data_IF_688744977634
#
_entry.id   IF_688744977634
#
_cell.length_a   1.000
_cell.length_b   1.000
_cell.length_c   1.000
_cell.angle_alpha   90.00
_cell.angle_beta   90.00
_cell.angle_gamma   90.00
#
_symmetry.space_group_name_H-M   'P 1'
#
loop_
_entity.id
_entity.type
_entity.pdbx_description
1 polymer ?
#
# COMPACT_ATOMS: atom_id res chain seq x y z
N UNK A 1 6.36 -19.69 -5.67
CA UNK A 1 6.29 -18.87 -4.92
C UNK A 1 5.09 -20.07 -4.03
N UNK A 2 4.91 -19.71 -2.46
CA UNK A 2 4.22 -20.55 -1.58
C UNK A 2 2.77 -19.68 -1.58
N UNK A 3 2.01 -20.06 -1.57
CA UNK A 3 0.34 -19.70 -1.45
C UNK A 3 0.55 -18.91 -0.10
N UNK A 4 0.89 -19.53 0.99
CA UNK A 4 1.67 -18.36 2.18
C UNK A 4 1.96 -17.42 1.98
N UNK A 5 3.21 -17.02 1.17
CA UNK A 5 3.84 -16.11 1.06
C UNK A 5 3.15 -15.25 -0.17
N UNK A 6 2.36 -15.40 -0.91
CA UNK A 6 1.56 -14.34 -1.64
C UNK A 6 0.41 -13.93 -1.21
N UNK A 7 0.00 -14.57 -0.25
CA UNK A 7 -1.69 -14.15 0.65
C UNK A 7 -0.77 -13.03 1.46
N UNK A 8 1.04 -13.64 1.97
CA UNK A 8 1.08 -12.63 2.91
C UNK A 8 1.85 -10.74 2.32
N UNK A 9 2.30 -11.10 1.56
CA UNK A 9 2.40 -9.69 0.53
C UNK A 9 1.07 -9.40 0.27
N UNK A 10 0.18 -9.17 -0.32
CA UNK A 10 -1.18 -9.42 -0.26
C UNK A 10 -2.26 -8.58 1.08
N UNK A 11 -1.73 -8.77 1.67
CA UNK A 11 -2.46 -8.96 3.28
C UNK A 11 -1.38 -7.38 3.39
N UNK A 12 -0.39 -7.17 3.57
CA UNK A 12 0.71 -6.05 4.14
C UNK A 12 0.56 -4.81 2.51
N UNK A 13 0.15 -5.32 1.93
CA UNK A 13 -0.25 -4.25 0.45
C UNK A 13 -1.45 -3.75 0.88
N UNK A 14 -2.06 -4.22 1.19
CA UNK A 14 -3.79 -4.30 1.83
C UNK A 14 -3.57 -3.01 2.73
N UNK A 15 -2.90 -3.22 3.81
CA UNK A 15 -2.67 -2.84 4.77
C UNK A 15 -2.31 -0.80 4.28
N UNK A 16 -0.86 -1.35 3.61
CA UNK A 16 -0.23 0.37 3.11
C UNK A 16 -1.26 0.84 2.00
N UNK A 17 -2.22 0.39 1.54
CA UNK A 17 -2.93 0.83 0.47
C UNK A 17 -4.08 1.72 1.36
N UNK A 18 -4.46 0.99 2.48
CA UNK A 18 -5.36 1.55 3.39
C UNK A 18 -5.15 2.45 4.23
N UNK A 19 -3.43 2.52 4.67
CA UNK A 19 -2.87 3.94 5.12
C UNK A 19 -2.88 5.10 3.76
N UNK A 20 -2.61 4.90 2.89
CA UNK A 20 -2.72 5.88 1.43
C UNK A 20 -3.43 6.47 1.49
N UNK A 21 -4.81 5.42 1.59
CA UNK A 21 -5.86 5.71 1.37
C UNK A 21 -6.81 7.02 2.52
N UNK A 22 -6.29 6.31 3.62
CA UNK A 22 -6.75 7.30 5.06
C UNK A 22 -6.07 8.72 4.81
N UNK A 23 -4.53 8.98 4.58
CA UNK A 23 -3.78 10.17 3.87
C UNK A 23 -4.61 10.68 2.88
N UNK A 24 -4.62 10.46 1.89
CA UNK A 24 -5.23 11.20 0.55
C UNK A 24 -7.18 11.62 0.97
N UNK A 25 -7.65 10.65 1.83
CA UNK A 25 -9.50 10.98 1.70
C UNK A 25 -9.24 12.17 3.01
N UNK A 26 -8.39 11.93 4.33
CA UNK A 26 -8.63 12.42 5.75
C UNK A 26 -7.78 13.06 6.11
N UNK A 27 -6.73 13.50 5.54
CA UNK A 27 -5.34 14.65 5.81
C UNK A 27 -6.27 16.36 5.85
N UNK A 28 -6.08 16.83 7.18
CA UNK A 28 -6.44 18.18 7.09
C UNK A 28 -5.08 19.17 7.30
N UNK A 29 -5.00 20.42 6.86
CA UNK A 29 -4.17 21.06 7.27
C UNK A 29 -4.49 21.89 8.95
N UNK A 30 -4.19 21.96 9.62
CA UNK A 30 -3.86 22.19 11.05
C UNK A 30 -2.98 23.58 11.18
N UNK A 31 -3.25 24.07 12.64
CA UNK A 31 -2.27 25.67 12.92
C UNK A 31 -0.90 25.26 12.53
N UNK A 32 -0.57 26.33 11.79
CA UNK A 32 1.24 26.23 11.45
C UNK A 32 1.40 25.00 10.33
N UNK A 33 0.89 24.68 9.19
CA UNK A 33 0.81 24.02 8.31
C UNK A 33 0.60 22.47 8.33
N UNK A 34 0.69 21.81 9.72
CA UNK A 34 0.67 20.99 10.29
C UNK A 34 0.02 19.88 9.82
N UNK A 35 -0.02 18.75 9.12
CA UNK A 35 -0.80 17.73 8.68
C UNK A 35 -1.46 16.74 9.79
N UNK A 36 -2.47 16.83 9.55
CA UNK A 36 -2.99 15.45 10.85
C UNK A 36 -4.58 14.88 9.60
N UNK A 37 -4.48 13.36 9.99
CA UNK A 37 -5.66 12.69 9.81
C UNK A 37 -6.70 13.01 10.71
N UNK A 38 -8.16 13.24 10.38
CA UNK A 38 -9.23 13.29 10.75
C UNK A 38 -10.44 12.22 10.01
N UNK A 39 -10.76 11.45 10.79
CA UNK A 39 -11.25 11.03 9.89
C UNK A 39 -13.20 10.84 10.85
N UNK A 40 -13.88 11.47 10.11
CA UNK A 40 -15.58 11.75 10.39
C UNK A 40 -16.02 10.35 10.95
N UNK A 41 -17.08 10.76 12.46
CA UNK A 41 -17.43 9.23 12.63
C UNK A 41 -18.38 8.28 11.77
N UNK A 42 -18.99 9.20 10.78
CA UNK A 42 -19.46 8.15 9.75
C UNK A 42 -19.16 7.38 8.76
N UNK A 43 -17.31 7.65 8.65
CA UNK A 43 -16.67 7.09 7.99
C UNK A 43 -16.00 5.64 8.52
N UNK A 44 -15.96 6.26 9.84
CA UNK A 44 -15.38 5.14 11.14
C UNK A 44 -16.18 4.23 11.28
N UNK A 45 -17.70 4.41 11.03
CA UNK A 45 -18.93 3.53 11.30
C UNK A 45 -18.87 2.24 10.01
N UNK A 46 -18.95 3.44 9.05
CA UNK A 46 -18.36 2.55 7.81
C UNK A 46 -17.52 1.34 7.62
N UNK A 47 -15.96 2.08 7.96
CA UNK A 47 -14.82 1.26 7.83
C UNK A 47 -14.95 0.05 9.37
N UNK A 48 -15.39 0.46 10.21
CA UNK A 48 -15.81 -0.89 10.99
C UNK A 48 -16.70 -1.68 10.56
N UNK A 49 -17.74 -1.54 9.33
CA UNK A 49 -18.57 -2.38 8.98
C UNK A 49 -18.18 -3.38 8.18
N UNK A 50 -17.03 -2.71 7.24
CA UNK A 50 -16.81 -2.92 5.70
C UNK A 50 -15.30 -3.59 6.25
N UNK A 51 -14.52 -3.05 6.97
CA UNK A 51 -13.12 -3.33 6.79
C UNK A 51 -12.85 -3.26 8.69
N UNK A 52 -13.47 -4.17 9.61
CA UNK A 52 -12.90 -4.32 11.02
C UNK A 52 -11.74 -4.62 11.50
N UNK A 53 -11.21 -5.21 10.24
CA UNK A 53 -9.63 -5.86 10.81
C UNK A 53 -8.64 -4.91 10.69
N UNK A 54 -9.04 -3.48 10.11
CA UNK A 54 -8.11 -2.13 9.59
C UNK A 54 -8.49 -0.95 10.76
N UNK A 55 -9.71 -1.46 11.42
CA UNK A 55 -10.09 -0.64 12.32
C UNK A 55 -8.99 0.04 14.06
N UNK A 56 -7.29 -1.02 13.82
CA UNK A 56 -7.04 -0.17 15.06
C UNK A 56 -5.89 0.26 14.02
N UNK A 57 -5.46 0.55 12.55
CA UNK A 57 -4.76 1.25 11.97
C UNK A 57 -5.27 2.72 12.33
N UNK A 58 -6.49 2.64 11.82
CA UNK A 58 -7.24 4.48 11.84
C UNK A 58 -7.48 4.54 13.07
N UNK A 59 -7.40 4.24 14.35
CA UNK A 59 -7.56 4.50 15.59
C UNK A 59 -5.99 4.92 16.36
N UNK A 60 -4.97 4.44 15.62
CA UNK A 60 -3.55 4.62 15.34
C UNK A 60 -3.25 5.86 15.06
N UNK A 61 -4.17 6.31 13.87
CA UNK A 61 -3.81 7.76 12.90
C UNK A 61 -4.49 8.82 13.24
N UNK A 62 -6.02 8.23 13.86
CA UNK A 62 -7.01 9.32 13.94
C UNK A 62 -6.50 10.50 14.99
N UNK A 63 -6.39 11.64 14.40
CA UNK A 63 -6.55 12.84 15.29
C UNK A 63 -4.85 13.31 15.39
N UNK A 64 -3.45 12.30 14.87
CA UNK A 64 -2.05 12.72 14.69
C UNK A 64 -1.26 13.06 13.60
N UNK A 65 -0.70 13.61 13.67
CA UNK A 65 0.14 14.84 12.81
C UNK A 65 0.71 13.61 11.73
N UNK A 66 0.89 13.59 10.68
CA UNK A 66 1.67 12.53 9.69
C UNK A 66 2.27 12.99 8.87
N UNK A 67 3.34 13.08 9.12
CA UNK A 67 4.51 12.82 8.16
C UNK A 67 4.75 11.74 7.50
N UNK A 68 6.44 11.28 7.18
CA UNK A 68 6.60 10.27 6.40
C UNK A 68 7.04 8.98 7.28
N UNK A 69 7.52 9.87 8.65
CA UNK A 69 8.06 8.72 9.85
C UNK A 69 6.62 8.20 10.63
N UNK A 70 5.67 9.41 10.61
CA UNK A 70 4.39 8.67 11.30
C UNK A 70 4.05 7.58 10.62
N UNK A 71 3.92 7.88 9.30
CA UNK A 71 3.29 6.88 8.27
C UNK A 71 3.89 5.48 8.54
N UNK A 72 5.15 5.25 8.20
CA UNK A 72 5.75 4.02 8.12
C UNK A 72 5.81 3.85 9.28
N UNK A 73 5.83 4.37 10.54
CA UNK A 73 6.14 3.44 11.97
C UNK A 73 4.70 3.12 12.18
N UNK A 74 3.48 3.77 11.80
CA UNK A 74 1.78 3.19 12.16
C UNK A 74 1.77 1.74 11.31
N UNK A 75 2.33 1.85 10.22
CA UNK A 75 2.21 0.70 9.39
C UNK A 75 2.70 -0.54 10.08
N UNK A 76 4.32 -0.43 10.48
CA UNK A 76 4.89 -1.47 11.45
C UNK A 76 4.50 -1.50 12.62
N UNK A 77 4.08 -0.46 12.99
CA UNK A 77 3.82 -0.87 14.54
C UNK A 77 2.14 -1.82 14.53
N UNK A 78 1.24 -1.54 13.70
CA UNK A 78 0.19 -2.21 12.97
C UNK A 78 0.24 -3.48 12.85
N UNK A 79 1.41 -3.71 11.88
CA UNK A 79 1.71 -4.98 11.55
C UNK A 79 2.61 -5.89 12.45
N UNK A 80 2.96 -5.44 13.54
CA UNK A 80 3.85 -5.82 14.43
C UNK A 80 2.54 -6.18 15.64
N UNK A 81 1.35 -5.64 15.72
CA UNK A 81 0.79 -5.72 16.69
C UNK A 81 -0.43 -6.92 16.54
N UNK A 82 -1.26 -6.35 15.32
CA UNK A 82 -2.47 -6.82 14.57
C UNK A 82 -1.88 -8.16 13.49
N UNK A 83 -0.91 -8.28 12.80
CA UNK A 83 -0.46 -9.20 12.23
C UNK A 83 0.37 -10.28 12.39
N UNK A 84 1.26 -10.09 12.60
CA UNK A 84 2.63 -11.15 13.31
C UNK A 84 2.15 -11.92 14.11
N UNK A 85 2.14 -13.40 14.31
CA UNK A 85 1.82 -14.05 15.63
C UNK A 85 0.20 -14.48 15.35
N UNK A 86 -0.77 -13.36 14.68
CA UNK A 86 -1.62 -13.91 14.75
C UNK A 86 -2.20 -14.37 13.10
N UNK A 87 -2.16 -13.65 12.24
CA UNK A 87 -2.77 -14.10 11.07
C UNK A 87 -1.29 -14.13 9.85
N UNK A 88 -0.28 -13.92 10.07
CA UNK A 88 0.93 -14.22 9.65
C UNK A 88 1.95 -14.95 10.60
N UNK A 89 2.44 -16.10 10.08
CA UNK A 89 3.45 -16.41 11.31
C UNK A 89 4.55 -15.88 11.45
N UNK A 90 5.16 -16.04 12.47
CA UNK A 90 6.59 -14.81 13.12
C UNK A 90 7.50 -14.59 12.39
N UNK A 91 8.31 -13.67 11.38
CA UNK A 91 9.07 -13.40 10.48
C UNK A 91 8.74 -13.63 8.96
N UNK A 92 7.66 -13.92 9.14
CA UNK A 92 6.77 -13.18 7.59
C UNK A 92 6.51 -12.24 7.24
N UNK A 93 6.20 -11.47 8.28
CA UNK A 93 6.30 -9.62 7.69
C UNK A 93 7.54 -8.98 7.05
N UNK A 94 8.76 -9.60 8.20
CA UNK A 94 9.94 -9.49 7.63
C UNK A 94 10.65 -9.47 6.31
N UNK A 95 10.32 -10.97 6.16
CA UNK A 95 10.40 -11.39 5.02
C UNK A 95 9.84 -10.95 3.74
N UNK A 96 8.50 -10.23 4.01
CA UNK A 96 7.54 -10.15 2.51
C UNK A 96 8.45 -8.61 2.43
N UNK A 97 8.41 -7.75 3.89
CA UNK A 97 8.98 -6.14 3.52
C UNK A 97 10.62 -5.94 3.13
N UNK A 98 10.96 -7.58 3.18
CA UNK A 98 12.43 -7.25 2.28
C UNK A 98 12.51 -7.99 1.12
N UNK A 99 11.31 -8.05 0.44
CA UNK A 99 11.15 -8.81 -0.65
C UNK A 99 10.69 -8.06 -1.77
N UNK A 100 11.51 -8.37 -2.55
CA UNK A 100 11.65 -7.68 -4.26
C UNK A 100 10.15 -8.11 -4.71
N UNK A 101 9.49 -8.96 -4.46
CA UNK A 101 8.02 -8.77 -4.93
C UNK A 101 7.03 -7.83 -4.23
N UNK A 102 7.48 -7.22 -2.90
CA UNK A 102 6.44 -6.44 -2.17
C UNK A 102 7.48 -4.68 -2.69
N UNK A 103 8.04 -4.97 -2.68
CA UNK A 103 8.49 -3.94 -3.14
C UNK A 103 7.89 -3.57 -4.70
N UNK A 104 7.92 -4.12 -5.62
CA UNK A 104 7.36 -3.70 -6.81
C UNK A 104 5.68 -3.77 -6.84
N UNK A 105 5.06 -4.72 -5.86
CA UNK A 105 3.54 -3.84 -5.31
C UNK A 105 3.28 -2.31 -5.38
N UNK A 106 4.20 -2.32 -4.28
CA UNK A 106 4.13 -0.55 -3.49
C UNK A 106 4.64 0.25 -4.46
N UNK A 107 5.70 0.28 -5.31
CA UNK A 107 5.70 0.81 -6.79
C UNK A 107 4.94 1.02 -7.23
N UNK A 108 4.50 -0.22 -7.86
CA UNK A 108 3.26 0.32 -8.83
C UNK A 108 2.42 0.58 -8.06
N UNK A 109 1.53 0.43 -7.43
CA UNK A 109 0.61 1.50 -6.32
C UNK A 109 0.70 2.88 -6.40
N UNK A 110 2.28 2.97 -6.06
CA UNK A 110 2.43 4.30 -5.72
C UNK A 110 2.64 5.39 -7.54
N UNK A 111 2.76 4.21 -8.51
CA UNK A 111 2.47 5.18 -9.90
C UNK A 111 1.54 5.31 -10.51
N UNK A 112 0.30 4.30 -9.39
CA UNK A 112 -0.95 4.34 -10.13
C UNK A 112 -1.51 5.45 -9.60
N UNK A 113 -1.42 5.29 -8.08
CA UNK A 113 -2.18 6.70 -7.68
C UNK A 113 -1.46 8.01 -7.92
N UNK A 114 -0.52 8.51 -8.02
CA UNK A 114 0.34 9.36 -9.56
C UNK A 114 -0.44 9.67 -10.44
N UNK A 115 -1.04 8.56 -10.95
CA UNK A 115 -1.05 8.70 -12.29
C UNK A 115 -2.46 8.87 -12.52
N UNK A 116 -3.51 8.47 -11.80
CA UNK A 116 -5.25 8.80 -11.35
C UNK A 116 -5.48 9.43 -10.07
N UNK A 117 -4.51 10.62 -9.57
CA UNK A 117 -4.87 11.27 -9.04
C UNK A 117 -5.69 12.74 -8.98
N UNK A 118 -5.65 13.10 -9.93
CA UNK A 118 -6.71 14.01 -10.79
C UNK A 118 -8.33 13.31 -10.76
N UNK A 119 -8.36 12.13 -10.78
CA UNK A 119 -9.45 11.35 -10.82
C UNK A 119 -9.84 11.20 -9.54
N UNK A 120 -8.63 10.38 -8.62
CA UNK A 120 -9.32 9.95 -7.44
C UNK A 120 -10.06 11.51 -6.48
N UNK A 121 -8.99 12.86 -6.83
CA UNK A 121 -9.67 14.19 -5.67
C UNK A 121 -11.02 14.94 -6.30
N UNK A 122 -11.93 14.12 -7.46
CA UNK A 122 -12.77 14.46 -8.01
C UNK A 122 -14.34 14.70 -7.36
N UNK A 123 -13.77 13.18 -6.36
CA UNK A 123 -15.04 13.17 -5.14
C UNK A 123 -14.33 11.98 -4.63
N UNK A 124 -14.97 11.44 -3.05
CA UNK A 124 -14.92 10.62 -2.03
C UNK A 124 -15.15 9.37 -3.10
N UNK A 125 -14.20 8.64 -2.88
CA UNK A 125 -14.38 7.10 -3.07
C UNK A 125 -14.04 6.23 -1.64
N UNK A 126 -14.70 5.75 -1.39
CA UNK A 126 -14.62 4.26 -0.50
C UNK A 126 -13.25 3.46 -0.74
N UNK A 127 -12.28 2.27 0.04
CA UNK A 127 -11.37 1.85 0.08
C UNK A 127 -11.75 0.72 -0.75
N UNK A 128 -12.74 -0.25 -0.73
CA UNK A 128 -13.17 -0.71 -1.50
C UNK A 128 -13.14 -0.56 -3.00
N UNK A 129 -13.82 0.41 -3.80
CA UNK A 129 -13.83 1.67 -4.77
C UNK A 129 -12.53 1.43 -5.16
N UNK A 130 -11.56 2.12 -4.45
CA UNK A 130 -9.73 2.21 -4.78
C UNK A 130 -9.07 0.99 -4.94
N UNK A 131 -8.96 -0.10 -4.36
CA UNK A 131 -8.74 -1.69 -4.32
C UNK A 131 -9.09 -1.88 -5.77
N UNK A 132 -10.74 -1.88 -6.33
CA UNK A 132 -11.20 -2.15 -7.35
C UNK A 132 -10.79 -1.47 -8.83
N UNK A 133 -10.24 -0.42 -8.75
CA UNK A 133 -9.97 0.35 -9.80
C UNK A 133 -8.34 0.14 -9.53
N UNK A 134 -8.01 -0.26 -8.61
CA UNK A 134 -6.32 -0.23 -8.56
C UNK A 134 -6.32 -1.46 -9.37
N UNK A 135 -6.57 -2.82 -8.55
CA UNK A 135 -7.10 -3.94 -9.48
C UNK A 135 -7.09 -4.35 -11.11
N UNK A 136 -8.21 -3.58 -11.72
CA UNK A 136 -8.87 -2.82 -13.03
C UNK A 136 -7.21 -2.28 -13.84
N UNK A 137 -7.13 -1.27 -13.34
CA UNK A 137 -5.88 -0.73 -13.77
C UNK A 137 -4.33 -1.56 -14.05
N UNK A 138 -4.64 -2.21 -13.08
CA UNK A 138 -2.98 -3.79 -12.78
C UNK A 138 -3.16 -4.41 -14.34
N UNK A 139 -4.53 -4.71 -14.31
CA UNK A 139 -5.21 -6.00 -15.71
C UNK A 139 -4.94 -5.23 -16.55
N UNK A 140 -4.60 -4.19 -17.05
CA UNK A 140 -5.15 -3.61 -18.38
C UNK A 140 -3.96 -3.68 -19.24
N UNK A 141 -4.16 -4.06 -20.51
CA UNK A 141 -2.91 -4.43 -21.33
C UNK A 141 -1.27 -3.80 -21.22
N UNK A 142 -1.83 -1.97 -21.04
CA UNK A 142 -0.97 -1.19 -21.39
C UNK A 142 0.21 -1.32 -19.68
N UNK A 143 -0.68 -1.64 -18.71
CA UNK A 143 0.56 -2.11 -17.44
C UNK A 143 1.00 -3.18 -17.71
N UNK A 144 0.15 -4.01 -18.09
CA UNK A 144 1.43 -5.53 -17.89
C UNK A 144 2.15 -5.48 -19.34
N UNK A 145 2.02 -4.87 -20.53
CA UNK A 145 3.21 -4.68 -21.18
C UNK A 145 4.29 -3.81 -20.37
N UNK A 146 4.03 -2.84 -19.99
CA UNK A 146 4.97 -2.09 -18.97
C UNK A 146 5.84 -3.08 -18.02
N UNK A 147 5.21 -3.45 -17.37
CA UNK A 147 6.12 -4.78 -16.25
C UNK A 147 6.61 -5.59 -17.29
N UNK A 148 5.82 -6.10 -18.16
CA UNK A 148 6.40 -7.27 -19.17
C UNK A 148 8.09 -6.60 -19.52
N UNK A 149 7.75 -5.88 -20.36
CA UNK A 149 9.07 -4.73 -21.45
C UNK A 149 10.07 -4.65 -19.51
N UNK A 150 9.60 -4.14 -18.53
CA UNK A 150 10.61 -3.69 -17.27
C UNK A 150 11.31 -5.28 -17.26
N UNK A 151 10.72 -6.29 -16.87
CA UNK A 151 11.20 -7.57 -16.56
C UNK A 151 11.93 -7.95 -17.61
N UNK A 152 11.67 -8.32 -19.03
CA UNK A 152 13.13 -8.37 -20.03
C UNK A 152 14.29 -7.11 -20.17
N UNK A 153 13.98 -5.91 -19.55
CA UNK A 153 14.99 -5.30 -19.59
C UNK A 153 16.05 -5.66 -18.63
N UNK A 154 15.29 -5.79 -17.54
CA UNK A 154 16.03 -6.51 -16.15
C UNK A 154 16.76 -7.34 -16.50
N UNK A 155 16.06 -8.72 -17.11
CA UNK A 155 16.92 -9.72 -17.73
C UNK A 155 17.98 -9.64 -18.89
N UNK A 156 17.57 -8.83 -19.65
CA UNK A 156 18.95 -8.42 -20.86
C UNK A 156 19.87 -7.79 -20.00
N UNK A 157 19.99 -7.00 -19.16
CA UNK A 157 20.88 -5.98 -18.30
C UNK A 157 22.07 -7.39 -17.41
N UNK A 158 21.17 -8.52 -17.03
CA UNK A 158 21.77 -9.41 -16.35
C UNK A 158 22.29 -9.74 -17.08
N UNK A 159 22.07 -10.45 -18.01
CA UNK A 159 23.12 -11.33 -19.36
C UNK A 159 24.18 -10.82 -19.34
N UNK A 160 23.86 -9.30 -19.83
CA UNK A 160 24.98 -8.68 -20.42
C UNK A 160 26.05 -8.39 -19.74
N UNK A 161 25.65 -8.21 -18.19
CA UNK A 161 26.93 -7.93 -17.03
C UNK A 161 27.71 -9.32 -17.31
N UNK A 162 27.27 -10.53 -17.16
CA UNK A 162 28.32 -11.69 -17.10
C UNK A 162 28.94 -11.91 -18.73
N UNK A 163 28.87 -11.19 -19.85
CA UNK A 163 29.32 -11.62 -20.59
C UNK A 163 30.76 -10.49 -20.87
N UNK A 164 31.11 -10.02 -20.15
CA UNK A 164 32.49 -8.63 -20.30
C UNK A 164 33.44 -8.93 -19.58
N UNK A 165 33.59 -10.24 -19.78
CA UNK A 165 35.72 -10.69 -19.09
C UNK A 165 35.93 -11.45 -20.48
N UNK A 166 36.84 -10.26 -21.20
CA UNK A 166 37.83 -11.45 -22.59
C UNK A 166 38.75 -10.27 -22.76
#
# INVERSE_FOLDING_TARGET
>A
MSSEFTNAVQDICEILMFENWLRFYFIKEGEGGTLTIEVPEASLARITEQHAHLVPLVEALNGQVIDHTTSQQAVCTYVAAHVEGQRMRDGVPATVFGSTTFQNEIQLFGVWVQTHEEQLDKGFLDFATWKALFAEWRNSDKVKAQIDAAREASTRASTTSCDTVQ
#
